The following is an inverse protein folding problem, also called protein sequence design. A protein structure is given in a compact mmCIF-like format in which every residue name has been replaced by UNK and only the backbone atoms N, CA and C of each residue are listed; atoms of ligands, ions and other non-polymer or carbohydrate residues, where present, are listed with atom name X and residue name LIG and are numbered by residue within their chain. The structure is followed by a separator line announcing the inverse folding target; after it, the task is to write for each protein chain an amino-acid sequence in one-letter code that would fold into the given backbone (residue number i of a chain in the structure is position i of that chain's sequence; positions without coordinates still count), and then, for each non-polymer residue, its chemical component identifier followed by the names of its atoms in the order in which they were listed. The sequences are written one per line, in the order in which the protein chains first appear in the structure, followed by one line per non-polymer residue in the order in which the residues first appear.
data_IF_252453842634
#
_entry.id   IF_252453842634
#
_cell.length_a   1.000
_cell.length_b   1.000
_cell.length_c   1.000
_cell.angle_alpha   90.00
_cell.angle_beta   90.00
_cell.angle_gamma   90.00
#
_symmetry.space_group_name_H-M   'P 1'
#
loop_
_entity.id
_entity.type
_entity.pdbx_description
1 polymer ?
#
# COMPACT_ATOMS: atom_id res chain seq x y z
N UNK A 1 -10.52 31.44 -1.95
CA UNK A 1 -11.31 29.76 -1.70
C UNK A 1 -11.34 29.88 -0.24
N UNK A 2 -12.76 30.22 0.28
CA UNK A 2 -12.56 30.47 1.91
C UNK A 2 -12.52 29.35 2.77
N UNK A 3 -11.17 29.47 3.56
CA UNK A 3 -10.42 28.59 4.26
C UNK A 3 -11.44 28.50 5.29
N UNK A 4 -12.28 27.21 5.41
CA UNK A 4 -13.23 26.88 6.75
C UNK A 4 -12.28 26.27 7.52
N UNK A 5 -12.25 26.61 8.86
CA UNK A 5 -11.64 25.36 9.91
C UNK A 5 -10.43 24.84 9.86
N UNK A 6 -9.10 26.13 9.33
CA UNK A 6 -8.00 26.03 9.07
C UNK A 6 -7.08 25.44 10.02
N UNK A 7 -7.99 25.88 11.78
CA UNK A 7 -7.42 24.60 12.47
C UNK A 7 -8.43 23.67 12.97
N UNK A 8 -8.55 22.62 12.63
CA UNK A 8 -9.49 21.28 12.97
C UNK A 8 -10.01 21.37 14.39
N UNK A 9 -9.06 22.27 15.45
CA UNK A 9 -9.74 22.22 16.89
C UNK A 9 -10.77 23.25 16.65
N UNK A 10 -11.04 24.09 15.92
CA UNK A 10 -11.78 25.10 15.35
C UNK A 10 -13.21 24.86 14.99
N UNK A 11 -13.04 23.89 14.98
CA UNK A 11 -14.69 22.56 13.93
C UNK A 11 -15.89 22.62 15.17
N UNK A 12 -17.17 22.84 14.80
CA UNK A 12 -17.80 22.55 15.53
C UNK A 12 -18.56 21.19 15.86
N UNK A 13 -17.99 20.34 15.64
CA UNK A 13 -18.18 19.29 15.59
C UNK A 13 -16.69 18.49 16.04
N UNK A 14 -15.46 19.20 16.26
CA UNK A 14 -14.21 18.18 17.06
C UNK A 14 -14.70 17.86 18.51
N UNK A 15 -14.07 16.47 18.63
CA UNK A 15 -14.22 15.97 20.08
C UNK A 15 -15.68 15.35 19.60
N UNK A 16 -16.58 15.46 18.73
CA UNK A 16 -17.77 14.49 19.35
C UNK A 16 -17.97 13.66 18.20
N UNK A 17 -18.67 12.37 18.98
CA UNK A 17 -18.60 10.73 18.03
C UNK A 17 -20.19 10.71 18.31
N UNK A 18 -20.70 10.02 17.54
CA UNK A 18 -22.12 9.72 17.02
C UNK A 18 -22.00 7.88 18.32
N UNK A 19 -23.24 8.10 18.89
CA UNK A 19 -23.62 7.05 19.78
C UNK A 19 -23.68 6.19 18.96
N UNK A 20 -23.63 4.60 19.61
CA UNK A 20 -23.89 3.86 18.50
C UNK A 20 -25.51 3.29 18.13
N UNK A 21 -25.96 3.38 18.90
CA UNK A 21 -27.55 3.93 18.24
C UNK A 21 -27.46 4.37 16.67
N UNK A 22 -27.45 5.31 16.97
CA UNK A 22 -27.18 6.54 15.82
C UNK A 22 -26.01 6.04 14.84
N UNK A 23 -25.05 5.66 15.00
CA UNK A 23 -24.48 4.68 14.40
C UNK A 23 -25.01 3.51 13.10
N UNK A 24 -25.87 2.84 14.12
CA UNK A 24 -26.63 1.81 13.33
C UNK A 24 -28.01 2.76 12.77
N UNK A 25 -28.38 3.27 12.76
CA UNK A 25 -29.27 3.93 12.27
C UNK A 25 -28.31 4.71 10.64
N UNK A 26 -27.43 5.59 10.99
CA UNK A 26 -26.74 5.95 9.64
C UNK A 26 -26.25 4.68 8.59
N UNK A 27 -25.86 4.19 9.39
CA UNK A 27 -24.69 2.41 8.52
C UNK A 27 -25.59 2.08 7.84
N UNK A 28 -24.87 1.75 6.65
CA UNK A 28 -25.11 0.96 5.41
C UNK A 28 -24.81 -0.29 4.90
N UNK A 29 -24.70 -0.94 6.23
CA UNK A 29 -24.20 -2.35 6.35
C UNK A 29 -24.64 -3.45 5.25
N UNK A 30 -23.67 -4.26 4.67
CA UNK A 30 -24.38 -5.35 3.48
C UNK A 30 -25.07 -5.09 2.52
N UNK A 31 -26.04 -5.40 1.86
CA UNK A 31 -26.93 -5.29 0.91
C UNK A 31 -27.28 -3.50 0.89
N UNK A 32 -27.29 -3.05 1.46
CA UNK A 32 -27.61 -1.35 1.90
C UNK A 32 -26.76 -0.20 1.66
N UNK A 33 -25.48 -1.05 0.73
CA UNK A 33 -23.93 -0.47 0.51
C UNK A 33 -24.44 -0.42 -0.38
N UNK A 34 -24.28 0.89 -1.36
CA UNK A 34 -24.41 1.65 -2.75
C UNK A 34 -23.30 0.90 -4.05
N UNK A 35 -22.21 0.10 -2.77
CA UNK A 35 -21.10 -0.37 -3.75
C UNK A 35 -21.37 -2.33 -3.75
N UNK A 36 -22.47 -2.73 -2.39
CA UNK A 36 -22.79 -3.71 -2.64
C UNK A 36 -23.10 -5.00 -4.20
N UNK A 37 -22.06 -6.00 -4.57
CA UNK A 37 -22.79 -7.00 -5.71
C UNK A 37 -21.58 -5.74 -6.83
N UNK A 38 -20.99 -4.88 -6.75
CA UNK A 38 -20.42 -4.09 -7.82
C UNK A 38 -18.52 -4.28 -7.64
N UNK A 39 -17.76 -4.49 -8.87
CA UNK A 39 -16.47 -4.82 -8.43
C UNK A 39 -16.20 -4.14 -9.77
N UNK A 40 -15.02 -3.59 -9.04
CA UNK A 40 -13.91 -2.53 -9.72
C UNK A 40 -13.77 -3.08 -10.84
N UNK A 41 -13.39 -1.52 -12.18
CA UNK A 41 -13.09 -2.14 -13.00
C UNK A 41 -11.52 -2.25 -13.18
N UNK A 42 -11.10 -3.08 -14.28
CA UNK A 42 -9.47 -3.32 -14.18
C UNK A 42 -8.29 -2.05 -14.38
N UNK A 43 -8.65 -1.04 -14.54
CA UNK A 43 -8.13 -0.01 -14.44
C UNK A 43 -7.98 0.77 -13.23
N UNK A 44 -9.21 0.68 -12.32
CA UNK A 44 -9.52 1.06 -11.03
C UNK A 44 -8.71 0.12 -10.41
N UNK A 45 -8.22 -1.31 -10.46
CA UNK A 45 -7.59 -2.18 -10.04
C UNK A 45 -6.50 -1.71 -9.98
N UNK A 46 -5.63 -1.50 -11.20
CA UNK A 46 -4.30 -0.77 -11.34
C UNK A 46 -3.78 0.16 -10.45
N UNK A 47 -4.79 1.19 -10.52
CA UNK A 47 -4.66 2.49 -9.75
C UNK A 47 -4.33 2.32 -8.41
N UNK A 48 -5.42 1.56 -7.67
CA UNK A 48 -5.41 1.05 -6.56
C UNK A 48 -4.00 0.28 -6.13
N UNK A 49 -3.84 -0.73 -7.00
CA UNK A 49 -2.35 -1.34 -6.81
C UNK A 49 -1.10 -0.65 -7.14
N UNK A 50 -0.82 0.38 -8.04
CA UNK A 50 0.24 1.16 -7.80
C UNK A 50 -0.26 2.37 -6.47
N UNK A 51 -1.34 2.65 -5.90
CA UNK A 51 -1.17 3.16 -5.39
C UNK A 51 -0.56 2.83 -3.63
N UNK A 52 -1.03 1.56 -3.34
CA UNK A 52 -1.01 0.52 -2.41
C UNK A 52 0.49 -0.04 -2.76
N UNK A 53 1.47 0.41 -3.57
CA UNK A 53 2.56 -0.25 -3.49
C UNK A 53 3.22 0.43 -2.38
N UNK A 54 3.89 -0.15 -1.74
CA UNK A 54 4.77 -0.24 -0.60
C UNK A 54 6.06 1.17 -0.96
N UNK A 55 6.94 0.72 -2.31
CA UNK A 55 8.14 1.12 -2.81
C UNK A 55 7.41 1.97 -4.28
N UNK A 56 7.29 3.04 -4.17
CA UNK A 56 6.68 4.17 -5.11
C UNK A 56 7.70 4.04 -6.58
N UNK A 57 9.08 3.99 -5.88
CA UNK A 57 10.21 3.76 -7.54
C UNK A 57 10.44 2.78 -7.79
N UNK A 58 10.26 1.70 -7.22
CA UNK A 58 10.50 0.12 -7.27
C UNK A 58 11.50 -0.54 -6.01
N UNK A 59 11.68 -1.45 -6.85
CA UNK A 59 12.75 -2.40 -5.87
C UNK A 59 13.92 -2.92 -6.81
N UNK A 60 14.90 -2.83 -6.12
CA UNK A 60 16.45 -2.84 -7.16
C UNK A 60 17.06 -4.17 -6.53
N UNK A 61 17.77 -4.97 -7.59
CA UNK A 61 18.31 -5.92 -7.02
C UNK A 61 20.25 -5.74 -7.09
N UNK A 62 20.38 -5.81 -6.07
CA UNK A 62 21.82 -5.12 -6.46
C UNK A 62 22.97 -6.54 -5.93
N UNK A 63 23.95 -6.22 -6.45
CA UNK A 63 25.26 -6.98 -6.11
C UNK A 63 25.92 -6.99 -4.42
N UNK A 64 26.67 -7.86 -3.87
CA UNK A 64 27.19 -7.07 -3.11
C UNK A 64 28.32 -6.30 -2.77
N UNK A 65 28.58 -5.77 -4.16
CA UNK A 65 28.87 -3.71 -4.25
C UNK A 65 28.13 -3.08 -4.43
N UNK A 66 26.95 -2.82 -4.25
CA UNK A 66 25.80 -2.40 -4.35
C UNK A 66 25.68 -1.19 -5.63
N UNK A 67 26.59 -2.53 -6.38
CA UNK A 67 25.55 -2.20 -8.05
C UNK A 67 24.39 -2.52 -8.12
N UNK A 68 23.68 -1.79 -9.14
CA UNK A 68 22.54 -2.04 -9.55
C UNK A 68 22.80 -3.08 -10.54
N UNK A 69 22.10 -4.47 -9.98
CA UNK A 69 21.50 -5.29 -11.68
C UNK A 69 20.85 -5.00 -11.87
N UNK A 70 19.27 -4.95 -11.46
CA UNK A 70 18.35 -4.86 -12.21
C UNK A 70 17.01 -4.30 -11.49
N UNK A 71 16.35 -3.46 -11.75
CA UNK A 71 15.12 -2.67 -11.12
C UNK A 71 14.00 -3.82 -11.49
N UNK A 72 12.96 -3.27 -10.30
CA UNK A 72 11.36 -4.11 -10.72
C UNK A 72 10.48 -2.96 -10.02
N UNK A 73 9.42 -3.10 -10.43
CA UNK A 73 8.34 -1.68 -10.10
C UNK A 73 7.99 -2.38 -9.04
N UNK A 74 8.32 -3.50 -7.92
CA UNK A 74 7.60 -4.11 -6.54
C UNK A 74 8.13 -5.27 -6.65
N UNK A 75 7.87 -5.83 -4.97
CA UNK A 75 8.43 -7.14 -4.91
C UNK A 75 8.15 -8.41 -5.02
N UNK A 76 6.75 -7.82 -5.93
CA UNK A 76 6.31 -9.35 -6.34
C UNK A 76 6.59 -9.62 -7.71
N UNK A 77 7.27 -8.70 -8.48
CA UNK A 77 8.09 -8.84 -9.75
C UNK A 77 9.17 -9.60 -9.57
N UNK A 78 10.34 -9.12 -8.97
CA UNK A 78 12.00 -9.36 -8.05
C UNK A 78 11.11 -10.65 -7.81
N UNK A 79 10.50 -11.03 -7.16
CA UNK A 79 10.27 -12.45 -6.46
C UNK A 79 9.67 -13.19 -8.14
N UNK A 80 9.54 -12.98 -8.96
CA UNK A 80 8.90 -13.52 -9.76
C UNK A 80 10.22 -14.28 -10.60
N UNK A 81 10.87 -12.91 -10.85
CA UNK A 81 12.42 -12.88 -11.59
C UNK A 81 13.51 -13.92 -11.35
N UNK A 82 13.13 -14.23 -9.96
CA UNK A 82 14.13 -14.58 -8.94
C UNK A 82 13.61 -16.38 -8.79
N UNK A 83 12.38 -16.53 -9.56
CA UNK A 83 11.62 -17.58 -8.90
C UNK A 83 11.24 -18.40 -7.27
N UNK A 84 10.88 -16.99 -7.03
CA UNK A 84 10.92 -17.21 -5.20
C UNK A 84 9.48 -16.53 -4.57
N UNK A 85 9.26 -16.96 -3.36
CA UNK A 85 8.03 -16.17 -2.66
C UNK A 85 8.23 -14.84 -2.61
N UNK A 86 7.29 -13.82 -2.61
CA UNK A 86 7.72 -12.40 -2.45
C UNK A 86 7.66 -12.30 -1.00
N UNK A 87 6.89 -13.31 -0.06
CA UNK A 87 7.97 -13.37 1.24
C UNK A 87 9.00 -13.24 1.70
N UNK A 88 9.84 -13.78 0.80
CA UNK A 88 11.52 -14.21 1.35
C UNK A 88 11.90 -12.66 0.63
N UNK A 89 11.25 -12.05 -0.34
CA UNK A 89 11.84 -10.94 -1.18
C UNK A 89 11.25 -9.85 0.47
N UNK A 90 10.08 -9.79 0.78
CA UNK A 90 10.21 -8.98 1.73
C UNK A 90 10.78 -8.71 3.29
N UNK A 91 11.15 -10.21 3.57
CA UNK A 91 11.74 -10.36 4.76
C UNK A 91 13.27 -10.23 4.46
N UNK A 92 13.93 -9.78 3.18
CA UNK A 92 15.14 -9.46 3.15
C UNK A 92 15.23 -7.82 2.69
N UNK A 93 14.30 -7.61 2.16
CA UNK A 93 13.69 -5.89 1.94
C UNK A 93 13.90 -5.32 3.41
N UNK A 94 13.03 -5.92 4.36
CA UNK A 94 12.44 -5.35 5.86
C UNK A 94 13.89 -5.58 6.70
N UNK A 95 14.86 -6.75 6.16
CA UNK A 95 16.03 -6.62 7.74
C UNK A 95 17.12 -6.73 6.28
N UNK A 96 17.25 -5.99 5.71
CA UNK A 96 18.87 -5.72 4.82
C UNK A 96 19.14 -6.86 4.44
N UNK A 97 18.95 -8.07 4.62
CA UNK A 97 19.61 -9.44 4.42
C UNK A 97 20.44 -9.58 3.28
N UNK A 98 21.33 -10.25 2.92
CA UNK A 98 21.68 -11.00 1.90
C UNK A 98 21.48 -12.37 1.35
N UNK A 99 21.11 -11.99 0.22
CA UNK A 99 19.94 -13.17 -0.21
C UNK A 99 21.29 -14.27 -1.27
N UNK A 100 21.24 -15.42 -1.10
CA UNK A 100 22.30 -16.67 -1.16
C UNK A 100 23.93 -16.19 -1.31
N UNK A 101 24.31 -15.03 -0.47
CA UNK A 101 25.44 -14.73 -0.66
C UNK A 101 26.08 -13.73 -1.83
N UNK A 102 25.09 -13.78 -2.22
CA UNK A 102 25.29 -12.85 -3.63
C UNK A 102 24.64 -11.78 -3.73
N UNK A 103 23.33 -11.51 -3.32
CA UNK A 103 22.27 -10.20 -3.49
C UNK A 103 21.84 -9.48 -2.68
N UNK A 104 21.78 -8.37 -2.77
CA UNK A 104 20.17 -7.47 -1.63
C UNK A 104 19.93 -7.36 -2.62
N UNK A 105 18.31 -7.32 -1.67
CA UNK A 105 16.87 -6.04 -2.51
C UNK A 105 17.20 -5.32 -1.67
N UNK A 106 16.97 -4.12 -2.02
CA UNK A 106 16.75 -2.61 -1.62
C UNK A 106 15.47 -1.49 -2.23
N UNK A 107 14.71 -1.02 -1.69
CA UNK A 107 14.13 -0.14 -2.26
C UNK A 107 15.07 0.70 -3.25
N UNK A 108 14.26 1.68 -4.03
CA UNK A 108 14.85 2.48 -5.28
C UNK A 108 14.52 4.18 -4.52
#
# INVERSE_FOLDING_TARGET
MVEFYKDKNNHPMFGKTHSEEILKLISKPGVLNPMFGKTHSEETKKIMATKKNKYLNGVGLFDLNDNLIEKFDNNVELAKYLEISKVTVGKYLNNNLIYQDKYRFKPL
#
